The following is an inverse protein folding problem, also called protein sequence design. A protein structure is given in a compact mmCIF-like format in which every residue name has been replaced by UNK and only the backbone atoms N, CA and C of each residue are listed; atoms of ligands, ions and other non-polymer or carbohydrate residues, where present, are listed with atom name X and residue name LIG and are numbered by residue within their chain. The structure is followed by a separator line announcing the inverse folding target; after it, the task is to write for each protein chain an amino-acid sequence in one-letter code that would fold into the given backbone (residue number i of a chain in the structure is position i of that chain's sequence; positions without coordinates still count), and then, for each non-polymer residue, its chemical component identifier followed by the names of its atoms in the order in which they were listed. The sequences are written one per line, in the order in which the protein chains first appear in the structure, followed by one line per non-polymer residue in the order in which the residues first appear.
data_IF_298601201707
#
_entry.id   IF_298601201707
#
_cell.length_a   1.000
_cell.length_b   1.000
_cell.length_c   1.000
_cell.angle_alpha   90.00
_cell.angle_beta   90.00
_cell.angle_gamma   90.00
#
_symmetry.space_group_name_H-M   'P 1'
#
loop_
_entity.id
_entity.type
_entity.pdbx_description
1 polymer ?
#
# COMPACT_ATOMS: atom_id res chain seq x y z
N UNK A 1 -18.88 3.95 8.81
CA UNK A 1 -18.08 3.44 7.55
C UNK A 1 -17.68 2.49 7.50
N UNK A 2 -18.31 1.62 6.45
CA UNK A 2 -18.12 0.35 6.35
C UNK A 2 -16.37 0.04 5.25
N UNK A 3 -15.42 -0.76 5.73
CA UNK A 3 -14.29 -0.81 5.51
C UNK A 3 -13.89 -1.07 4.16
N UNK A 4 -13.38 -0.96 3.49
CA UNK A 4 -13.01 -0.96 1.52
C UNK A 4 -12.57 -2.47 1.52
N UNK A 5 -12.11 -3.20 3.03
CA UNK A 5 -11.51 -4.91 2.54
C UNK A 5 -12.47 -5.29 3.65
N UNK A 6 -12.95 -6.50 2.90
CA UNK A 6 -13.88 -7.84 3.56
C UNK A 6 -12.13 -8.71 3.71
N UNK A 7 -12.06 -9.27 4.97
CA UNK A 7 -11.56 -9.99 5.43
C UNK A 7 -10.88 -11.33 4.87
N UNK A 8 -12.15 -11.39 4.19
CA UNK A 8 -12.39 -12.97 3.65
C UNK A 8 -11.62 -12.99 2.13
N UNK A 9 -11.21 -11.42 1.47
CA UNK A 9 -10.80 -11.20 0.26
C UNK A 9 -9.49 -10.98 0.12
N UNK A 10 -8.93 -10.48 1.61
CA UNK A 10 -7.48 -10.24 1.54
C UNK A 10 -6.39 -11.14 1.45
N UNK A 11 -5.54 -10.72 0.25
CA UNK A 11 -4.29 -11.42 -0.14
C UNK A 11 -3.22 -10.97 0.90
N UNK A 12 -2.77 -11.91 1.88
CA UNK A 12 -1.33 -11.45 2.92
C UNK A 12 -0.67 -10.64 2.07
N UNK A 13 0.37 -10.05 2.44
CA UNK A 13 1.46 -9.34 1.91
C UNK A 13 3.10 -9.27 2.73
N UNK A 14 3.77 -10.01 2.19
CA UNK A 14 5.22 -9.31 2.96
C UNK A 14 5.09 -8.13 3.57
N UNK A 15 4.67 -7.18 2.95
CA UNK A 15 5.03 -5.56 3.88
C UNK A 15 3.94 -5.38 5.00
N UNK A 16 2.92 -6.60 5.32
CA UNK A 16 2.31 -6.83 6.69
C UNK A 16 2.80 -6.50 7.87
N UNK A 17 3.92 -7.78 7.61
CA UNK A 17 4.77 -7.73 9.30
C UNK A 17 5.70 -6.40 9.64
N UNK A 18 6.02 -5.66 8.38
CA UNK A 18 6.49 -4.21 8.94
C UNK A 18 5.21 -3.06 8.98
N UNK A 19 4.34 -3.19 8.63
CA UNK A 19 3.19 -2.16 9.18
C UNK A 19 2.86 -2.74 10.72
N UNK A 20 2.45 -4.04 10.73
CA UNK A 20 2.84 -4.58 12.17
C UNK A 20 3.45 -4.06 13.42
N UNK A 21 4.84 -3.94 13.18
CA UNK A 21 6.07 -3.83 13.03
C UNK A 21 6.18 -2.34 13.79
N UNK A 22 5.78 -1.31 12.77
CA UNK A 22 6.14 -0.11 12.71
C UNK A 22 4.96 0.79 13.67
N UNK A 23 3.54 0.11 12.87
CA UNK A 23 2.57 0.83 14.25
C UNK A 23 2.79 0.90 15.74
N UNK A 24 3.44 -0.18 16.06
CA UNK A 24 3.95 -0.46 17.55
C UNK A 24 5.07 0.51 17.96
N UNK A 25 5.68 1.04 16.78
CA UNK A 25 7.28 2.23 17.06
C UNK A 25 6.56 3.60 16.93
N UNK A 26 5.87 3.59 15.98
CA UNK A 26 5.66 5.16 15.61
C UNK A 26 4.38 5.46 15.54
N UNK A 27 4.13 6.64 15.50
CA UNK A 27 3.10 7.10 15.74
C UNK A 27 2.13 7.07 14.74
N UNK A 28 3.11 7.42 13.49
CA UNK A 28 2.27 7.48 12.58
C UNK A 28 2.65 5.98 11.25
N UNK A 29 2.29 5.77 10.23
CA UNK A 29 3.72 5.53 9.28
C UNK A 29 2.71 6.03 7.70
N UNK A 30 3.70 5.95 6.59
CA UNK A 30 3.14 6.06 5.10
C UNK A 30 3.65 5.17 4.36
N UNK A 31 2.22 4.49 3.60
CA UNK A 31 2.24 3.40 2.81
C UNK A 31 2.71 3.80 1.28
N UNK A 32 3.80 4.18 0.67
CA UNK A 32 4.39 4.92 -0.27
C UNK A 32 4.77 3.36 -1.22
N UNK A 33 3.66 3.58 -2.87
CA UNK A 33 4.40 2.54 -3.65
C UNK A 33 2.85 3.06 -5.10
N UNK A 34 3.73 2.16 -6.15
CA UNK A 34 3.03 2.54 -7.47
C UNK A 34 1.78 2.51 -7.48
N UNK A 35 0.99 2.91 -8.34
CA UNK A 35 -0.30 3.04 -8.24
C UNK A 35 -0.96 1.57 -8.61
N UNK A 36 -2.18 0.97 -7.78
CA UNK A 36 -3.04 -0.52 -7.80
C UNK A 36 -2.28 -1.17 -7.79
N UNK A 37 -0.78 -0.91 -7.17
CA UNK A 37 0.14 -1.95 -6.02
C UNK A 37 -1.03 -2.80 -4.59
N UNK A 38 -1.93 -1.88 -4.86
CA UNK A 38 -2.90 -2.54 -3.34
C UNK A 38 -2.40 -1.91 -1.72
N UNK A 39 -1.66 -0.50 -1.73
CA UNK A 39 -1.91 0.18 -0.86
C UNK A 39 -2.98 0.69 0.27
N UNK A 40 -3.59 0.82 -0.58
CA UNK A 40 -5.58 1.02 0.01
C UNK A 40 -5.62 -0.21 0.70
N UNK A 41 -5.71 -1.20 -0.50
CA UNK A 41 -6.22 -2.65 0.34
C UNK A 41 -5.05 -2.87 1.60
N UNK A 42 -4.22 -3.18 1.49
CA UNK A 42 -3.20 -3.29 2.79
C UNK A 42 -3.02 -2.43 3.86
N UNK A 43 -3.68 -0.88 4.00
CA UNK A 43 -4.43 -0.05 4.47
C UNK A 43 -5.02 -0.30 5.69
N UNK A 44 -6.26 -0.21 4.72
CA UNK A 44 -7.66 -0.89 4.70
C UNK A 44 -7.70 -1.79 6.01
N UNK A 45 -7.04 -3.11 5.34
CA UNK A 45 -6.63 -4.44 6.46
C UNK A 45 -6.40 -3.58 8.19
N UNK A 46 -5.16 -3.02 7.91
CA UNK A 46 -4.53 -3.31 9.26
C UNK A 46 -5.08 -1.79 10.07
N UNK A 47 -6.46 -0.45 9.43
CA UNK A 47 -6.81 0.39 10.05
C UNK A 47 -8.13 0.07 10.85
N UNK A 48 -8.66 0.69 12.02
CA UNK A 48 -9.86 0.44 12.62
C UNK A 48 -10.92 1.49 11.82
N UNK A 49 -10.22 2.56 11.53
CA UNK A 49 -11.55 3.42 10.65
C UNK A 49 -10.50 4.44 9.53
N UNK A 50 -11.06 5.05 8.63
CA UNK A 50 -11.06 4.91 7.35
C UNK A 50 -11.31 6.60 6.86
N UNK A 51 -10.85 7.23 6.02
CA UNK A 51 -10.87 8.61 5.65
C UNK A 51 -10.67 8.88 4.24
N UNK A 52 -11.10 8.77 3.18
CA UNK A 52 -10.97 9.04 1.83
C UNK A 52 -10.80 9.93 1.23
N UNK A 53 -9.67 10.95 1.22
CA UNK A 53 -9.54 11.96 0.45
C UNK A 53 -9.83 12.44 -1.07
N UNK A 54 -9.50 10.83 -1.77
CA UNK A 54 -10.31 11.23 -3.15
C UNK A 54 -11.42 10.87 -3.60
N UNK A 55 -12.31 10.28 -2.30
CA UNK A 55 -13.63 10.38 -2.67
C UNK A 55 -14.43 11.08 -3.18
N UNK A 56 -14.97 10.56 -4.89
CA UNK A 56 -15.99 11.67 -5.34
C UNK A 56 -17.16 11.96 -4.71
N UNK A 57 -18.03 11.19 -3.65
CA UNK A 57 -18.85 11.59 -3.20
C UNK A 57 -19.45 12.96 -2.38
N UNK A 58 -20.72 13.47 -2.64
CA UNK A 58 -21.09 14.65 -2.00
C UNK A 58 -19.82 15.84 -3.24
N UNK A 59 -19.94 15.64 -4.39
CA UNK A 59 -18.37 16.28 -5.34
C UNK A 59 -17.35 16.75 -4.36
N UNK A 60 -16.48 15.42 -3.99
CA UNK A 60 -15.46 15.27 -2.97
C UNK A 60 -15.26 16.38 -2.02
N UNK A 61 -16.37 16.24 -1.28
CA UNK A 61 -16.52 16.95 0.23
C UNK A 61 -15.58 16.21 1.03
N UNK A 62 -15.01 15.42 0.92
CA UNK A 62 -14.03 14.71 1.89
C UNK A 62 -12.53 15.21 1.54
N UNK A 63 -12.50 15.55 0.61
CA UNK A 63 -11.25 16.74 0.11
C UNK A 63 -11.31 18.22 0.20
N UNK A 64 -12.52 18.57 0.63
CA UNK A 64 -12.79 20.16 0.90
C UNK A 64 -12.99 20.18 1.94
N UNK A 65 -13.36 19.23 2.72
CA UNK A 65 -13.28 18.89 4.43
C UNK A 65 -11.56 18.96 5.19
N UNK A 66 -11.13 17.70 4.14
CA UNK A 66 -9.66 18.16 4.53
C UNK A 66 -8.73 18.84 4.65
N UNK A 67 -8.85 20.11 3.30
CA UNK A 67 -8.38 21.48 2.96
C UNK A 67 -8.81 22.63 4.20
N UNK A 68 -9.68 22.87 4.39
CA UNK A 68 -10.32 22.77 5.26
C UNK A 68 -10.12 22.71 7.06
N UNK A 69 -10.28 21.27 7.80
CA UNK A 69 -10.11 21.26 9.03
C UNK A 69 -9.32 19.90 8.62
N UNK A 70 -7.84 19.96 8.20
CA UNK A 70 -7.08 18.82 8.55
C UNK A 70 -7.05 17.80 8.84
N UNK A 71 -6.81 18.55 10.66
CA UNK A 71 -7.06 18.15 12.07
C UNK A 71 -8.05 17.37 12.39
N UNK A 72 -9.29 17.72 12.04
CA UNK A 72 -10.82 16.99 12.11
C UNK A 72 -10.53 15.37 11.29
N UNK A 73 -10.23 15.67 10.70
CA UNK A 73 -9.90 14.30 9.70
C UNK A 73 -9.35 13.32 9.96
N UNK A 74 -8.14 13.42 10.92
CA UNK A 74 -7.32 12.61 11.73
C UNK A 74 -8.07 12.65 13.10
N UNK A 75 -9.14 12.72 13.17
CA UNK A 75 -9.95 12.16 14.41
C UNK A 75 -10.86 10.64 14.01
N UNK A 76 -10.82 9.71 14.84
CA UNK A 76 -11.25 8.49 14.42
C UNK A 76 -10.67 7.35 15.71
N UNK A 77 -11.01 6.30 14.94
CA UNK A 77 -10.28 4.89 15.88
C UNK A 77 -9.37 4.61 15.17
N UNK A 78 -8.16 3.90 16.25
CA UNK A 78 -6.59 4.10 15.90
C UNK A 78 -6.33 2.82 15.48
N UNK A 79 -5.60 2.29 14.19
CA UNK A 79 -5.03 3.12 13.30
C UNK A 79 -6.04 3.42 12.89
N UNK A 80 -5.90 5.21 12.05
CA UNK A 80 -7.19 5.41 11.32
C UNK A 80 -6.32 5.46 9.65
N UNK A 81 -6.55 5.00 8.87
CA UNK A 81 -6.25 5.31 7.63
C UNK A 81 -7.04 6.78 6.75
N UNK A 82 -5.70 7.11 6.35
CA UNK A 82 -6.08 8.60 5.40
C UNK A 82 -5.45 8.74 3.91
N UNK A 83 -6.52 8.22 3.19
CA UNK A 83 -6.10 7.37 1.63
C UNK A 83 -5.94 8.81 1.02
N UNK A 84 -4.61 8.30 0.17
CA UNK A 84 -4.10 9.61 -1.30
C UNK A 84 -3.89 10.96 -0.06
N UNK A 85 -3.58 10.91 0.81
CA UNK A 85 -3.16 12.02 1.51
C UNK A 85 -2.44 13.22 0.63
N UNK A 86 -1.70 12.83 -0.48
CA UNK A 86 -0.95 14.05 -1.29
C UNK A 86 -1.82 14.83 -1.77
N UNK A 87 -3.12 14.68 -2.20
CA UNK A 87 -4.10 14.94 -2.39
C UNK A 87 -4.56 16.64 -1.89
N UNK A 88 -4.08 16.52 -0.63
CA UNK A 88 -4.11 17.84 0.60
C UNK A 88 -2.84 17.47 1.73
N UNK A 89 -1.86 18.28 0.88
CA UNK A 89 0.15 18.16 1.77
C UNK A 89 -0.75 18.79 3.03
N UNK A 90 -0.75 19.50 3.66
CA UNK A 90 -1.47 20.20 4.66
C UNK A 90 -1.70 18.94 5.73
N UNK A 91 -1.98 17.47 5.01
CA UNK A 91 -2.46 16.12 6.18
C UNK A 91 -0.89 15.86 6.67
N UNK A 92 0.12 15.81 6.05
CA UNK A 92 1.72 15.67 6.28
C UNK A 92 1.45 16.25 7.71
N UNK A 93 1.72 17.35 7.78
CA UNK A 93 1.42 18.47 9.12
C UNK A 93 0.85 18.26 9.88
N UNK A 94 -0.45 18.04 9.19
CA UNK A 94 -1.35 17.94 10.71
C UNK A 94 -1.24 16.73 11.34
N UNK A 95 -0.67 15.35 10.55
CA UNK A 95 -0.21 14.12 10.90
C UNK A 95 0.78 13.97 12.29
N UNK A 96 2.01 15.03 11.81
CA UNK A 96 3.20 14.83 12.64
C UNK A 96 2.56 15.61 13.70
N UNK A 97 1.90 16.89 13.68
CA UNK A 97 1.25 18.14 14.85
C UNK A 97 -0.13 17.07 15.99
N UNK A 98 -0.42 15.92 15.07
CA UNK A 98 -1.48 15.42 15.53
C UNK A 98 -0.94 13.74 16.38
N UNK A 99 0.28 13.40 16.09
CA UNK A 99 1.12 12.09 16.96
C UNK A 99 1.91 12.64 17.91
N UNK A 100 2.27 13.85 18.00
CA UNK A 100 3.05 14.98 18.46
C UNK A 100 1.87 15.44 20.10
N UNK A 101 1.05 15.64 20.08
CA UNK A 101 0.24 15.99 20.69
C UNK A 101 -1.11 14.83 21.61
N UNK A 102 -0.90 13.54 20.73
CA UNK A 102 -1.45 12.42 20.90
C UNK A 102 -0.73 11.73 21.99
N UNK A 103 0.75 11.79 21.91
CA UNK A 103 1.69 11.41 22.43
C UNK A 103 1.60 9.59 21.78
N UNK A 104 0.60 9.03 21.30
CA UNK A 104 0.19 7.84 20.96
C UNK A 104 1.12 6.84 20.14
N UNK A 105 1.11 5.74 20.01
CA UNK A 105 1.51 4.85 18.69
C UNK A 105 0.38 4.74 17.84
N UNK A 106 1.05 3.98 16.52
CA UNK A 106 -0.22 3.55 15.59
C UNK A 106 -1.34 4.45 15.64
N UNK A 107 -1.16 5.37 15.27
CA UNK A 107 -2.58 6.55 15.63
C UNK A 107 -3.20 6.58 13.98
N UNK A 108 -2.04 6.25 13.21
CA UNK A 108 -2.49 7.29 11.61
C UNK A 108 -1.44 6.30 10.88
N UNK A 109 -2.37 5.72 9.62
CA UNK A 109 -1.59 5.27 8.19
C UNK A 109 -2.09 6.29 7.27
N UNK A 110 -1.28 6.61 6.42
CA UNK A 110 -1.22 7.09 5.50
C UNK A 110 -0.76 6.91 3.92
N UNK A 111 -1.06 6.85 3.13
CA UNK A 111 -1.06 5.89 1.88
C UNK A 111 -1.03 7.59 0.45
N UNK A 112 -0.16 7.03 0.06
CA UNK A 112 0.31 7.95 -1.58
C UNK A 112 1.33 7.65 -2.25
N UNK A 113 1.10 7.99 -3.51
CA UNK A 113 1.96 7.67 -4.77
C UNK A 113 3.07 7.71 -4.37
N UNK A 114 4.56 6.63 -5.04
CA UNK A 114 5.69 6.67 -5.22
C UNK A 114 6.25 8.07 -5.08
N UNK A 115 5.64 8.88 -5.71
CA UNK A 115 6.32 10.09 -6.45
C UNK A 115 5.86 11.34 -5.76
N UNK A 116 5.86 11.34 -4.61
CA UNK A 116 5.42 12.88 -3.53
C UNK A 116 6.05 13.43 -3.91
N UNK A 117 5.30 14.69 -4.86
CA UNK A 117 5.86 15.77 -4.98
C UNK A 117 5.43 16.24 -3.57
N UNK A 118 6.76 16.69 -2.92
CA UNK A 118 6.60 17.19 -1.30
C UNK A 118 6.28 19.02 -1.44
N UNK A 119 5.80 19.34 -2.63
CA UNK A 119 5.43 20.28 -3.17
C UNK A 119 4.31 20.79 -1.71
N UNK A 120 4.38 22.01 -0.93
CA UNK A 120 3.48 22.07 0.35
C UNK A 120 3.19 21.58 1.13
N UNK A 121 4.52 20.41 1.79
CA UNK A 121 4.84 19.63 3.17
C UNK A 121 5.93 20.85 4.02
N UNK A 122 6.10 21.00 4.94
CA UNK A 122 6.65 22.21 4.98
C UNK A 122 7.78 21.34 6.20
N UNK A 123 7.16 20.23 6.99
CA UNK A 123 8.09 19.37 7.93
C UNK A 123 8.47 18.04 7.16
N UNK A 124 9.79 17.58 7.22
CA UNK A 124 9.65 15.81 7.00
C UNK A 124 8.83 14.74 7.78
N UNK A 125 8.70 15.12 8.62
CA UNK A 125 7.66 13.85 9.69
C UNK A 125 8.71 12.84 10.43
N UNK A 126 9.98 13.45 10.27
CA UNK A 126 11.39 12.40 11.24
C UNK A 126 10.85 12.28 12.74
N UNK A 127 10.69 10.82 12.92
CA UNK A 127 10.96 10.17 14.08
C UNK A 127 9.21 10.09 14.67
N UNK A 128 8.47 10.71 13.48
CA UNK A 128 6.79 10.73 14.09
C UNK A 128 5.66 10.17 12.58
N UNK A 129 6.90 10.18 11.13
CA UNK A 129 6.07 9.73 10.67
C UNK A 129 7.27 8.16 10.02
N UNK A 130 6.79 7.20 9.50
CA UNK A 130 7.31 6.29 8.90
C UNK A 130 7.24 5.92 8.05
N UNK A 131 7.57 6.04 6.72
CA UNK A 131 7.71 5.59 5.34
C UNK A 131 8.12 4.11 5.53
N UNK A 132 7.29 3.67 4.46
CA UNK A 132 7.20 1.74 4.46
C UNK A 132 7.04 2.21 2.81
N UNK A 133 7.93 1.11 2.04
CA UNK A 133 7.78 1.59 0.34
C UNK A 133 7.24 -0.15 0.16
N UNK A 134 6.00 -0.22 -0.09
CA UNK A 134 5.11 -1.26 -1.03
C UNK A 134 4.97 -1.64 -2.45
N UNK A 135 5.51 -2.34 -2.71
CA UNK A 135 5.77 -2.97 -4.22
C UNK A 135 4.28 -3.64 -5.01
N UNK A 136 4.31 -4.32 -5.72
CA UNK A 136 3.35 -5.11 -6.51
C UNK A 136 4.11 -6.22 -5.79
N UNK A 137 2.64 -7.11 -6.06
CA UNK A 137 3.15 -8.64 -5.16
C UNK A 137 4.50 -9.35 -6.43
N UNK A 138 5.12 -10.25 -4.87
CA UNK A 138 5.69 -11.40 -5.29
C UNK A 138 5.13 -12.24 -6.11
N UNK A 139 5.91 -13.55 -6.53
CA UNK A 139 5.97 -14.94 -6.99
C UNK A 139 4.56 -15.61 -5.55
N UNK A 140 6.03 -15.44 -4.26
CA UNK A 140 5.06 -16.01 -3.26
C UNK A 140 3.47 -15.37 -2.79
N UNK A 141 3.67 -13.72 -2.93
CA UNK A 141 2.38 -13.45 -2.65
C UNK A 141 1.31 -13.45 -3.25
N UNK A 142 1.36 -13.95 -4.72
CA UNK A 142 0.41 -14.23 -5.60
C UNK A 142 0.10 -15.71 -5.97
N UNK A 143 1.15 -16.61 -5.07
CA UNK A 143 0.92 -18.26 -4.93
C UNK A 143 1.69 -19.03 -6.25
N UNK A 144 2.28 -18.25 -6.48
CA UNK A 144 2.98 -19.36 -7.85
C UNK A 144 4.20 -19.56 -7.43
N UNK A 145 4.77 -19.43 -6.06
CA UNK A 145 5.98 -19.61 -5.42
C UNK A 145 5.55 -20.22 -3.97
N UNK A 146 6.08 -21.44 -3.77
CA UNK A 146 6.10 -21.86 -2.50
C UNK A 146 6.71 -21.12 -1.41
N UNK A 147 7.98 -20.54 -1.52
CA UNK A 147 8.59 -19.69 -1.16
C UNK A 147 9.69 -21.04 0.21
N UNK A 148 9.41 -22.21 -0.45
CA UNK A 148 10.08 -23.53 0.53
C UNK A 148 11.67 -23.06 0.37
N UNK A 149 12.40 -22.07 -0.34
CA UNK A 149 13.75 -21.76 -0.59
C UNK A 149 13.82 -20.24 -0.50
N UNK A 150 14.00 -20.06 1.55
CA UNK A 150 14.45 -18.73 1.38
C UNK A 150 15.81 -17.87 0.82
N UNK A 151 15.80 -17.03 0.75
CA UNK A 151 17.20 -16.20 0.39
C UNK A 151 18.21 -16.29 2.06
N UNK A 152 17.95 -16.12 2.58
CA UNK A 152 18.90 -15.98 3.84
C UNK A 152 18.78 -17.45 3.95
N UNK A 153 18.32 -18.43 4.02
CA UNK A 153 18.31 -19.72 4.08
C UNK A 153 19.49 -20.22 3.49
N UNK A 154 19.56 -19.81 1.78
CA UNK A 154 20.55 -20.25 0.74
C UNK A 154 21.91 -19.52 1.75
N UNK A 155 22.45 -18.32 2.10
CA UNK A 155 23.25 -17.76 2.50
C UNK A 155 23.66 -18.20 4.07
N UNK A 156 22.78 -18.56 4.68
CA UNK A 156 23.31 -19.53 5.48
C UNK A 156 23.25 -20.91 5.43
N UNK A 157 23.05 -21.32 4.32
CA UNK A 157 23.50 -23.18 3.96
C UNK A 157 22.96 -23.59 4.60
N UNK A 158 21.71 -23.76 4.87
CA UNK A 158 20.66 -23.89 5.86
C UNK A 158 19.25 -24.63 4.56
N UNK A 159 19.87 -25.25 3.33
CA UNK A 159 18.61 -25.35 2.25
C UNK A 159 18.54 -26.80 1.97
N UNK A 160 17.81 -27.53 2.09
CA UNK A 160 17.62 -29.06 0.99
C UNK A 160 17.14 -28.91 -0.65
N UNK A 161 18.30 -29.60 -1.22
CA UNK A 161 17.25 -29.17 -3.04
C UNK A 161 16.37 -30.17 -3.12
N UNK A 162 15.13 -29.06 -3.34
CA UNK A 162 13.97 -30.12 -3.61
C UNK A 162 13.58 -30.01 -5.40
N UNK A 163 13.32 -30.95 -5.68
CA UNK A 163 12.56 -30.32 -7.12
C UNK A 163 11.18 -30.16 -6.91
N UNK A 164 10.84 -28.94 -7.22
CA UNK A 164 9.57 -28.30 -7.00
C UNK A 164 8.70 -28.28 -8.65
N UNK A 165 7.67 -28.06 -8.43
CA UNK A 165 6.79 -28.32 -10.02
C UNK A 165 7.55 -27.97 -10.94
N UNK A 166 7.40 -28.84 -12.28
CA UNK A 166 7.84 -28.50 -13.52
C UNK A 166 7.21 -26.98 -14.00
N UNK A 167 8.37 -25.63 -13.78
CA UNK A 167 7.54 -24.37 -14.38
C UNK A 167 8.13 -24.50 -15.79
N UNK A 168 6.98 -24.45 -16.94
CA UNK A 168 7.32 -24.60 -18.38
C UNK A 168 7.45 -23.19 -18.94
N UNK A 169 8.01 -22.85 -19.44
CA UNK A 169 8.51 -21.86 -20.76
C UNK A 169 7.01 -20.89 -21.00
N UNK A 170 5.81 -21.28 -21.09
CA UNK A 170 4.47 -20.71 -21.30
C UNK A 170 3.97 -20.17 -19.92
N UNK A 171 4.22 -21.04 -18.68
CA UNK A 171 4.03 -20.48 -17.86
C UNK A 171 5.04 -19.12 -16.69
N UNK A 172 6.11 -19.60 -17.42
CA UNK A 172 7.27 -18.13 -17.32
C UNK A 172 6.62 -17.13 -17.92
N UNK A 173 6.64 -16.73 -19.14
CA UNK A 173 6.47 -16.12 -20.45
C UNK A 173 5.04 -15.12 -19.42
N UNK A 174 3.81 -16.29 -19.22
CA UNK A 174 2.98 -15.77 -18.45
C UNK A 174 2.93 -14.89 -17.60
N UNK A 175 3.96 -15.66 -16.35
CA UNK A 175 3.99 -14.46 -15.18
C UNK A 175 4.76 -13.05 -15.60
N UNK A 176 5.48 -13.29 -16.56
CA UNK A 176 6.46 -12.54 -16.85
C UNK A 176 5.36 -11.18 -17.27
N UNK A 177 4.68 -11.72 -18.18
CA UNK A 177 3.12 -10.86 -18.98
C UNK A 177 2.46 -10.40 -17.60
N UNK A 178 1.95 -10.81 -16.89
CA UNK A 178 1.11 -10.94 -15.96
C UNK A 178 1.47 -9.55 -15.40
N UNK A 179 2.60 -9.82 -15.03
CA UNK A 179 3.51 -8.90 -13.85
C UNK A 179 2.80 -9.37 -12.74
N UNK A 180 3.14 -8.39 -11.23
CA UNK A 180 2.76 -8.73 -9.93
C UNK A 180 1.51 -7.62 -9.59
N UNK A 181 0.15 -6.89 -10.14
CA UNK A 181 -0.13 -5.79 -10.00
C UNK A 181 -1.31 -6.84 -9.29
N UNK A 182 -1.66 -6.62 -8.27
CA UNK A 182 -3.06 -7.55 -7.54
C UNK A 182 -4.41 -7.61 -8.51
N UNK A 183 -4.64 -6.93 -9.46
CA UNK A 183 -5.44 -7.10 -10.07
C UNK A 183 -5.42 -7.49 -11.01
N UNK A 184 -4.18 -8.27 -11.56
CA UNK A 184 -3.79 -8.90 -12.56
C UNK A 184 -3.62 -10.46 -12.37
N UNK A 185 -3.91 -10.72 -11.24
CA UNK A 185 -3.17 -11.92 -10.39
C UNK A 185 -4.41 -13.42 -11.33
N UNK A 186 -5.77 -13.06 -11.32
CA UNK A 186 -6.78 -13.93 -11.13
C UNK A 186 -6.86 -13.76 -12.98
N UNK A 187 -6.20 -13.19 -13.99
CA UNK A 187 -6.60 -13.26 -15.45
C UNK A 187 -5.91 -14.00 -16.24
N UNK A 188 -6.62 -14.18 -17.21
CA UNK A 188 -6.40 -15.20 -18.44
C UNK A 188 -4.84 -15.23 -18.96
N UNK A 189 -4.41 -16.20 -19.73
CA UNK A 189 -3.36 -16.30 -20.33
C UNK A 189 -3.16 -15.16 -21.38
N UNK A 190 -4.81 -15.17 -22.52
CA UNK A 190 -4.87 -14.43 -23.45
C UNK A 190 -5.40 -13.03 -23.37
N UNK A 191 -5.56 -12.60 -21.71
CA UNK A 191 -6.07 -11.24 -21.47
C UNK A 191 -5.15 -10.42 -20.95
N UNK A 192 -3.89 -10.81 -20.53
CA UNK A 192 -3.01 -10.55 -19.38
C UNK A 192 -2.12 -9.21 -20.55
N UNK A 193 -1.69 -10.01 -21.43
CA UNK A 193 -1.35 -8.78 -22.30
C UNK A 193 -2.01 -7.09 -22.29
N UNK A 194 -3.24 -6.98 -22.55
CA UNK A 194 -4.22 -5.96 -22.33
C UNK A 194 -3.92 -5.20 -21.42
N UNK A 195 -3.91 -6.34 -20.37
CA UNK A 195 -4.16 -4.98 -19.19
C UNK A 195 -2.69 -4.77 -18.26
N UNK A 196 -1.84 -5.48 -19.05
CA UNK A 196 -0.34 -4.70 -18.72
C UNK A 196 -0.11 -3.35 -20.14
N UNK A 197 -0.81 -3.25 -20.96
CA UNK A 197 -0.40 -2.10 -22.08
C UNK A 197 -1.60 -1.21 -21.73
N UNK A 198 -2.51 -1.22 -20.98
CA UNK A 198 -3.70 -0.29 -20.84
C UNK A 198 -2.90 0.44 -19.61
N UNK A 199 -2.34 -0.36 -18.52
CA UNK A 199 -1.89 0.18 -17.21
C UNK A 199 -0.61 1.19 -18.23
N UNK A 200 0.31 0.72 -18.90
CA UNK A 200 1.32 1.86 -19.16
C UNK A 200 0.84 2.84 -20.13
N UNK A 201 -0.23 2.72 -20.61
CA UNK A 201 -0.81 3.90 -21.44
C UNK A 201 -1.42 5.04 -20.81
N UNK A 202 -2.34 4.51 -19.34
CA UNK A 202 -2.80 5.03 -18.40
C UNK A 202 -1.68 5.63 -17.75
N UNK A 203 -0.63 5.29 -17.40
CA UNK A 203 0.55 5.71 -16.78
C UNK A 203 0.97 7.16 -17.77
N UNK A 204 1.46 6.39 -18.77
CA UNK A 204 1.98 7.86 -19.98
C UNK A 204 1.67 9.14 -20.18
N UNK A 205 -0.17 8.76 -19.63
CA UNK A 205 -0.92 9.95 -19.84
C UNK A 205 -0.90 11.36 -19.19
N UNK A 206 -0.68 10.41 -17.74
CA UNK A 206 -0.27 11.31 -16.34
C UNK A 206 1.00 12.04 -16.18
N UNK A 207 1.95 11.81 -16.94
CA UNK A 207 3.33 12.32 -17.03
C UNK A 207 3.08 14.03 -18.02
#
# INVERSE_FOLDING_TARGET
MKKITNDSTYKARIVDELVKRDLRIFGAICIEGPKWCGKTWTSSHHANSEFLVGDPSGNFSNRMLAELEPYTVLKGDAPRLIDEWQEVPALWDATRAFVDKSGGKGQIILTGSSTPVNKGVLHSGTGRIKSIRMNTMSLYESGDSSGIISLKDLCENKFESKVLEETNLEKLAYLIVRGGWPGNIDVSVNDCDELALGYMENVAKQI
#
